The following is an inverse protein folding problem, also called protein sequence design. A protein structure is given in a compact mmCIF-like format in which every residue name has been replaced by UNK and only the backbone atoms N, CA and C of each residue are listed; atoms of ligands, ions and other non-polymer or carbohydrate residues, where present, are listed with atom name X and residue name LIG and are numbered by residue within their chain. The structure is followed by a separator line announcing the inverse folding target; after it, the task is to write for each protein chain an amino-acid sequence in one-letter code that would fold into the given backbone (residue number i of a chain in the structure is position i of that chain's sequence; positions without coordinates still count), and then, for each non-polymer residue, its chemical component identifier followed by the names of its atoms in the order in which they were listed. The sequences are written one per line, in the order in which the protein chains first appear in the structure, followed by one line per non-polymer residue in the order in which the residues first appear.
data_IF_399859482418
#
_entry.id   IF_399859482418
#
_cell.length_a   1.000
_cell.length_b   1.000
_cell.length_c   1.000
_cell.angle_alpha   90.00
_cell.angle_beta   90.00
_cell.angle_gamma   90.00
#
_symmetry.space_group_name_H-M   'P 1'
#
loop_
_entity.id
_entity.type
_entity.pdbx_description
1 polymer ?
#
# COMPACT_ATOMS: atom_id res chain seq x y z
N UNK A 1 29.12 22.89 -37.41
CA UNK A 1 29.66 22.55 -37.14
C UNK A 1 29.64 22.75 -35.03
N UNK A 2 30.49 24.18 -35.30
CA UNK A 2 30.62 24.20 -33.77
C UNK A 2 29.22 24.58 -32.41
N UNK A 3 28.23 24.83 -33.45
CA UNK A 3 26.72 24.89 -33.07
C UNK A 3 26.09 23.45 -32.67
N UNK A 4 26.17 22.88 -33.29
CA UNK A 4 26.23 21.00 -33.48
C UNK A 4 26.61 20.45 -32.08
N UNK A 5 28.17 20.42 -31.72
CA UNK A 5 28.97 20.61 -30.84
C UNK A 5 28.37 20.59 -29.14
N UNK A 6 27.77 22.20 -29.72
CA UNK A 6 27.30 23.00 -28.61
C UNK A 6 25.55 22.76 -28.03
N UNK A 7 25.27 22.06 -29.32
CA UNK A 7 23.60 21.67 -28.35
C UNK A 7 23.96 20.13 -27.83
N UNK A 8 25.16 19.36 -29.01
CA UNK A 8 25.13 18.12 -27.90
C UNK A 8 25.32 17.85 -26.96
N UNK A 9 26.74 18.88 -26.67
CA UNK A 9 27.29 19.25 -25.01
C UNK A 9 26.24 19.07 -24.07
N UNK A 10 25.43 20.67 -24.81
CA UNK A 10 23.91 20.69 -23.13
C UNK A 10 23.18 19.87 -23.54
N UNK A 11 23.14 19.03 -24.30
CA UNK A 11 22.03 17.78 -24.40
C UNK A 11 22.67 16.52 -23.00
N UNK A 12 24.11 16.43 -23.34
CA UNK A 12 24.81 15.54 -22.62
C UNK A 12 24.76 15.84 -20.96
N UNK A 13 25.18 17.02 -20.80
CA UNK A 13 24.61 17.74 -19.43
C UNK A 13 23.66 17.53 -18.55
N UNK A 14 22.56 18.19 -19.46
CA UNK A 14 21.16 17.78 -18.98
C UNK A 14 20.97 16.60 -19.15
N UNK A 15 20.93 15.28 -19.80
CA UNK A 15 21.43 13.62 -19.45
C UNK A 15 21.81 13.35 -17.67
N UNK A 16 23.01 14.09 -17.68
CA UNK A 16 23.61 13.40 -16.64
C UNK A 16 23.17 14.20 -15.57
N UNK A 17 22.75 14.94 -15.28
CA UNK A 17 22.01 16.26 -14.30
C UNK A 17 21.16 15.35 -14.36
N UNK A 18 20.03 15.12 -14.95
CA UNK A 18 18.39 14.08 -14.88
C UNK A 18 18.93 12.91 -14.24
N UNK A 19 19.93 11.52 -15.07
CA UNK A 19 20.31 10.47 -14.28
C UNK A 19 21.16 10.90 -12.68
N UNK A 20 21.88 11.85 -12.20
CA UNK A 20 22.36 11.88 -10.89
C UNK A 20 21.31 12.44 -10.29
N UNK A 21 20.03 13.06 -10.58
CA UNK A 21 18.91 13.61 -9.81
C UNK A 21 17.95 12.46 -9.84
N UNK A 22 18.11 11.45 -10.60
CA UNK A 22 17.10 10.12 -10.21
C UNK A 22 17.98 9.38 -9.28
N UNK A 23 19.13 9.39 -9.37
CA UNK A 23 20.08 8.69 -8.27
C UNK A 23 19.63 8.64 -7.02
N UNK A 24 19.77 10.60 -7.03
CA UNK A 24 19.43 11.20 -5.57
C UNK A 24 18.30 10.56 -4.86
N UNK A 25 17.35 10.60 -5.93
CA UNK A 25 15.58 10.66 -5.38
C UNK A 25 15.77 9.26 -5.14
N UNK A 26 15.74 8.09 -5.88
CA UNK A 26 15.83 6.81 -5.76
C UNK A 26 16.49 6.42 -3.95
N UNK A 27 17.01 7.22 -3.53
CA UNK A 27 17.54 6.87 -2.58
C UNK A 27 16.93 7.84 -1.12
N UNK A 28 16.82 9.04 -1.59
CA UNK A 28 15.96 9.88 -0.68
C UNK A 28 14.79 9.67 -0.13
N UNK A 29 13.54 9.33 0.47
CA UNK A 29 12.49 9.23 0.43
C UNK A 29 11.72 10.47 1.50
N UNK A 30 10.17 10.55 0.64
CA UNK A 30 9.59 12.16 1.76
C UNK A 30 8.81 10.54 2.63
N UNK A 31 8.13 11.47 3.46
CA UNK A 31 6.98 10.76 4.62
C UNK A 31 5.70 11.65 4.05
N UNK A 32 4.58 11.62 3.57
CA UNK A 32 3.73 11.95 3.38
C UNK A 32 2.83 11.75 4.74
N UNK A 33 1.86 12.98 4.84
CA UNK A 33 0.80 12.41 6.21
C UNK A 33 -0.32 12.88 5.89
N UNK A 34 -1.29 12.09 5.55
CA UNK A 34 -2.80 12.25 5.76
C UNK A 34 -3.88 11.99 6.59
N UNK A 35 -4.61 13.02 7.04
CA UNK A 35 -5.51 12.85 8.43
C UNK A 35 -6.63 12.87 7.49
N UNK A 36 -7.59 11.77 8.06
CA UNK A 36 -9.04 11.31 7.78
C UNK A 36 -10.01 11.33 8.62
N UNK A 37 -11.11 12.06 8.90
CA UNK A 37 -11.90 11.80 9.54
C UNK A 37 -13.15 11.08 9.61
N UNK A 38 -13.80 10.66 10.46
CA UNK A 38 -14.79 9.27 10.52
C UNK A 38 -15.67 9.45 11.25
N UNK A 39 -16.70 9.37 10.87
CA UNK A 39 -18.26 8.79 12.28
C UNK A 39 -17.67 7.53 12.55
N UNK A 40 -17.35 6.27 11.91
CA UNK A 40 -17.21 4.92 12.23
C UNK A 40 -16.14 5.07 13.67
N UNK A 41 -15.24 6.03 14.37
CA UNK A 41 -14.34 6.21 15.18
C UNK A 41 -15.10 6.60 16.35
N UNK A 42 -15.09 6.34 17.39
CA UNK A 42 -15.54 7.26 18.43
C UNK A 42 -15.21 8.48 18.67
N UNK A 43 -15.79 9.39 19.56
CA UNK A 43 -15.25 10.73 19.40
C UNK A 43 -13.72 10.79 20.35
N UNK A 44 -13.10 11.59 19.89
CA UNK A 44 -11.80 11.55 20.57
C UNK A 44 -10.22 10.31 20.22
N UNK A 45 -11.50 9.57 19.77
CA UNK A 45 -10.58 8.18 19.02
C UNK A 45 -9.36 8.68 17.94
N UNK A 46 -8.46 8.19 17.72
CA UNK A 46 -7.00 8.47 17.03
C UNK A 46 -6.46 6.82 16.52
N UNK A 47 -6.50 6.74 15.64
CA UNK A 47 -5.59 5.34 15.11
C UNK A 47 -4.38 5.61 14.19
N UNK A 48 -3.29 5.84 14.18
CA UNK A 48 -2.20 5.92 13.25
C UNK A 48 -1.80 4.76 12.19
N UNK A 49 -1.77 4.74 11.20
CA UNK A 49 -1.07 3.73 10.44
C UNK A 49 0.36 4.07 9.80
N UNK A 50 1.19 3.56 9.51
CA UNK A 50 2.04 3.69 8.36
C UNK A 50 2.07 2.59 7.26
N UNK A 51 1.81 3.28 6.18
CA UNK A 51 1.62 2.14 4.95
C UNK A 51 2.70 2.03 3.83
N UNK A 52 3.27 0.80 3.89
CA UNK A 52 4.61 0.37 3.28
C UNK A 52 3.99 -0.49 1.48
N UNK A 53 4.83 0.54 0.78
CA UNK A 53 4.25 -0.85 -0.83
C UNK A 53 5.63 -0.35 -1.94
N UNK A 54 5.45 -1.38 -2.59
CA UNK A 54 6.81 -1.49 -3.46
C UNK A 54 8.41 -1.22 -2.81
N UNK A 55 8.65 -1.88 -2.19
CA UNK A 55 9.76 -1.98 -1.81
C UNK A 55 10.66 -2.14 -2.44
N UNK A 56 10.17 -3.54 -3.42
CA UNK A 56 11.51 -4.15 -4.57
C UNK A 56 12.85 -4.13 -3.95
N UNK A 57 12.96 -4.46 -2.87
CA UNK A 57 14.84 -5.20 -2.36
C UNK A 57 15.46 -3.65 -2.31
N UNK A 58 14.72 -2.62 -2.38
CA UNK A 58 15.33 -1.70 -1.99
C UNK A 58 15.74 -1.37 -0.49
N UNK A 59 17.12 -0.44 -0.05
CA UNK A 59 17.58 -0.33 0.94
C UNK A 59 17.63 0.99 1.39
N UNK A 60 17.50 1.58 2.26
CA UNK A 60 17.55 2.93 2.75
C UNK A 60 18.84 2.87 3.91
N UNK A 61 19.60 3.42 3.06
CA UNK A 61 21.18 3.67 4.43
C UNK A 61 21.69 2.22 4.50
N UNK A 62 22.06 1.86 6.27
CA UNK A 62 22.26 1.06 6.40
C UNK A 62 21.26 -0.13 6.57
N UNK A 63 20.77 -0.93 5.95
CA UNK A 63 19.83 -2.06 6.05
C UNK A 63 18.26 -1.59 6.55
N UNK A 64 17.88 -0.63 5.81
CA UNK A 64 17.01 0.09 6.29
C UNK A 64 16.51 1.27 7.49
N UNK A 65 17.93 1.38 8.22
CA UNK A 65 17.53 1.80 9.64
C UNK A 65 17.01 3.32 9.45
N UNK A 66 17.35 4.61 7.92
CA UNK A 66 16.85 5.43 8.31
C UNK A 66 15.16 5.34 7.96
N UNK A 67 14.32 4.45 7.09
CA UNK A 67 13.13 4.03 7.56
C UNK A 67 12.55 3.73 8.61
N UNK A 68 13.17 2.34 9.31
CA UNK A 68 12.55 1.96 10.10
C UNK A 68 12.60 3.34 11.19
N UNK A 69 13.76 4.15 11.44
CA UNK A 69 13.64 5.40 12.29
C UNK A 69 12.59 6.58 11.85
N UNK A 70 12.39 6.79 10.89
CA UNK A 70 11.56 7.60 10.69
C UNK A 70 9.38 7.01 10.67
N UNK A 71 9.14 5.66 10.90
CA UNK A 71 8.39 4.72 10.85
C UNK A 71 7.97 4.88 12.56
N UNK A 72 8.84 4.75 13.39
CA UNK A 72 9.12 4.61 15.01
C UNK A 72 8.94 5.97 15.14
N UNK A 73 9.48 7.15 14.26
CA UNK A 73 9.21 8.31 15.29
C UNK A 73 7.77 8.70 14.95
N UNK A 74 7.05 8.50 13.84
CA UNK A 74 5.71 9.02 13.67
C UNK A 74 4.82 7.55 14.54
N UNK A 75 5.30 7.13 15.45
CA UNK A 75 4.58 5.90 16.84
C UNK A 75 3.11 5.83 16.21
N UNK A 76 3.50 4.69 15.21
CA UNK A 76 1.92 3.98 14.15
C UNK A 76 1.59 2.94 15.56
N UNK A 77 0.50 3.10 15.68
CA UNK A 77 -0.40 1.38 16.19
C UNK A 77 -0.12 0.65 15.29
N UNK A 78 -0.37 0.71 14.29
CA UNK A 78 -0.07 -0.46 12.72
C UNK A 78 0.76 0.18 11.83
N UNK A 79 1.86 -0.59 11.28
CA UNK A 79 1.83 -1.09 9.74
C UNK A 79 1.45 -1.85 9.08
N UNK A 80 1.24 -1.34 8.39
CA UNK A 80 -0.02 -2.11 7.22
C UNK A 80 1.14 -2.12 5.49
N UNK A 81 0.88 -3.03 4.66
CA UNK A 81 2.45 -3.40 3.91
C UNK A 81 1.23 -3.63 2.73
N UNK A 82 1.37 -3.13 1.60
CA UNK A 82 0.00 -3.16 0.63
C UNK A 82 1.10 -3.83 -0.84
N UNK A 83 1.96 -5.22 -0.48
CA UNK A 83 2.75 -6.05 -1.31
C UNK A 83 3.92 -5.23 -1.97
N UNK A 84 4.40 -6.39 -3.10
CA UNK A 84 5.52 -5.92 -3.87
C UNK A 84 7.00 -5.69 -2.93
N UNK A 85 7.10 -5.91 -1.88
CA UNK A 85 8.52 -5.87 -0.98
C UNK A 85 9.84 -6.40 -1.95
N UNK A 86 9.55 -7.46 -2.12
CA UNK A 86 10.45 -7.90 -2.97
C UNK A 86 10.58 -7.69 -4.45
N UNK A 87 11.71 -8.28 -5.64
CA UNK A 87 11.28 -8.38 -7.13
C UNK A 87 11.23 -9.88 -7.30
N UNK A 88 10.20 -10.57 -7.84
CA UNK A 88 10.24 -11.93 -8.56
C UNK A 88 10.31 -11.67 -9.86
N UNK A 89 11.33 -11.78 -10.78
CA UNK A 89 11.82 -11.96 -11.84
C UNK A 89 12.88 -12.92 -12.10
N UNK A 90 12.75 -14.00 -12.38
CA UNK A 90 13.75 -15.14 -11.92
C UNK A 90 14.13 -15.58 -11.47
N UNK A 91 14.65 -14.92 -10.33
CA UNK A 91 15.06 -15.06 -9.39
C UNK A 91 14.22 -13.82 -7.55
N UNK A 92 14.29 -14.66 -6.55
CA UNK A 92 13.75 -13.91 -5.75
C UNK A 92 14.42 -14.14 -4.61
N UNK A 93 14.57 -12.96 -3.72
CA UNK A 93 15.82 -13.15 -2.39
C UNK A 93 14.76 -12.56 -1.21
N UNK A 94 14.88 -13.29 0.06
CA UNK A 94 13.80 -12.40 1.49
C UNK A 94 14.33 -11.78 1.96
N UNK A 95 15.95 -11.67 1.48
CA UNK A 95 16.79 -11.14 2.67
C UNK A 95 16.11 -9.60 3.32
N UNK A 96 15.95 -8.94 2.35
CA UNK A 96 15.93 -7.39 2.85
C UNK A 96 14.37 -7.34 3.35
N UNK A 97 13.58 -8.42 2.53
CA UNK A 97 11.89 -8.36 3.28
C UNK A 97 12.08 -8.63 4.86
N UNK A 98 12.90 -9.92 5.00
CA UNK A 98 12.68 -9.98 6.07
C UNK A 98 13.21 -9.76 7.29
N UNK A 99 14.36 -9.04 7.03
CA UNK A 99 15.28 -8.27 7.89
C UNK A 99 14.80 -7.02 8.18
N UNK A 100 13.99 -6.14 7.32
CA UNK A 100 12.79 -5.06 7.30
C UNK A 100 11.60 -5.63 8.31
N UNK A 101 10.92 -6.56 8.11
CA UNK A 101 9.63 -7.42 9.13
C UNK A 101 10.62 -7.36 10.65
N UNK A 102 11.60 -8.00 10.50
CA UNK A 102 12.19 -8.40 11.96
C UNK A 102 12.39 -7.41 12.78
N UNK A 103 12.88 -5.94 12.31
CA UNK A 103 12.84 -4.63 12.92
C UNK A 103 11.42 -4.26 13.19
N UNK A 104 10.83 -4.18 12.48
CA UNK A 104 9.21 -3.32 12.46
C UNK A 104 8.49 -4.91 13.71
N UNK A 105 8.39 -5.65 13.34
CA UNK A 105 7.90 -6.56 14.46
C UNK A 105 8.09 -6.61 15.54
N UNK A 106 9.33 -5.97 15.94
CA UNK A 106 10.19 -5.70 17.15
C UNK A 106 9.35 -4.17 18.15
N UNK A 107 8.52 -3.59 17.70
CA UNK A 107 7.67 -2.44 17.76
C UNK A 107 6.13 -2.13 17.62
N UNK A 108 6.07 -2.62 16.91
CA UNK A 108 4.40 -2.34 16.43
C UNK A 108 3.99 -3.84 15.55
N UNK A 109 2.73 -4.19 15.56
CA UNK A 109 2.27 -5.06 15.09
C UNK A 109 1.94 -4.62 13.35
N UNK A 110 2.60 -5.62 12.60
CA UNK A 110 2.69 -5.76 10.79
C UNK A 110 1.09 -6.14 10.25
N UNK A 111 0.85 -5.98 9.34
CA UNK A 111 -0.01 -6.20 8.71
C UNK A 111 0.33 -6.33 7.29
N UNK A 112 0.02 -7.74 6.29
CA UNK A 112 0.52 -7.71 5.42
C UNK A 112 0.00 -8.34 3.76
N UNK A 113 -0.14 -7.56 3.35
CA UNK A 113 -1.17 -8.30 1.67
C UNK A 113 -0.50 -7.94 1.14
N UNK A 114 -0.48 -9.01 -0.23
CA UNK A 114 0.46 -9.59 -1.30
C UNK A 114 0.14 -8.36 -2.31
N UNK A 115 1.40 -7.95 -3.19
CA UNK A 115 1.29 -7.60 -4.44
C UNK A 115 1.56 -8.38 -5.50
N UNK A 116 1.66 -8.07 -6.90
CA UNK A 116 1.91 -9.05 -7.83
C UNK A 116 3.19 -9.70 -8.18
N UNK A 117 4.65 -9.50 -7.40
CA UNK A 117 5.62 -10.16 -7.27
C UNK A 117 5.41 -11.07 -6.02
N UNK A 118 4.66 -11.03 -4.97
CA UNK A 118 4.49 -12.21 -4.51
C UNK A 118 3.44 -13.26 -4.88
N UNK A 119 2.02 -12.89 -5.48
CA UNK A 119 1.26 -13.49 -6.37
C UNK A 119 2.16 -14.44 -7.28
N UNK A 120 3.04 -13.97 -7.84
CA UNK A 120 3.90 -14.58 -8.74
C UNK A 120 4.86 -15.49 -8.39
N UNK A 121 5.30 -15.27 -7.60
CA UNK A 121 6.47 -16.38 -6.55
C UNK A 121 5.03 -17.61 -6.21
N UNK A 122 3.82 -17.21 -5.69
CA UNK A 122 3.25 -18.60 -5.37
C UNK A 122 2.81 -19.02 -6.59
N UNK A 123 2.35 -18.56 -7.79
CA UNK A 123 2.09 -19.08 -9.10
C UNK A 123 3.02 -19.81 -9.90
N UNK A 124 4.38 -19.47 -10.05
CA UNK A 124 5.26 -19.72 -10.76
C UNK A 124 6.22 -20.68 -9.74
N UNK A 125 6.01 -21.73 -9.46
CA UNK A 125 6.80 -22.39 -8.63
C UNK A 125 7.71 -23.29 -9.44
N UNK A 126 7.52 -23.50 -10.75
CA UNK A 126 8.60 -24.01 -11.42
C UNK A 126 9.56 -23.42 -11.71
N UNK A 127 9.57 -21.98 -11.60
CA UNK A 127 10.65 -20.79 -11.72
C UNK A 127 11.29 -20.65 -10.03
N UNK A 128 10.59 -20.67 -9.30
CA UNK A 128 10.95 -19.95 -7.74
C UNK A 128 10.35 -21.12 -6.76
N UNK A 129 10.25 -22.46 -7.23
CA UNK A 129 10.39 -23.47 -6.28
C UNK A 129 9.88 -23.50 -4.80
N UNK A 130 10.15 -23.39 -3.98
CA UNK A 130 9.97 -23.33 -2.42
C UNK A 130 10.26 -21.92 -1.58
N UNK A 131 9.82 -20.92 -2.40
CA UNK A 131 10.20 -19.24 -2.16
C UNK A 131 9.37 -18.84 -1.21
N UNK A 132 7.81 -19.17 -2.03
CA UNK A 132 6.48 -18.21 -1.25
C UNK A 132 6.48 -19.08 -0.14
N UNK A 133 6.72 -20.61 0.25
CA UNK A 133 6.26 -21.17 1.06
C UNK A 133 7.34 -20.68 2.11
N UNK A 134 8.62 -20.46 2.03
CA UNK A 134 10.19 -20.15 3.02
C UNK A 134 9.43 -18.47 3.51
N UNK A 135 8.49 -18.20 2.15
CA UNK A 135 8.22 -16.40 2.88
C UNK A 135 7.43 -16.23 3.52
N UNK A 136 6.11 -17.43 3.66
CA UNK A 136 4.53 -17.76 4.45
C UNK A 136 6.06 -18.36 6.01
N UNK A 137 6.68 -19.00 5.71
CA UNK A 137 6.98 -19.47 7.05
C UNK A 137 7.68 -18.30 8.24
N UNK A 138 8.50 -17.26 7.08
CA UNK A 138 9.36 -16.25 7.97
C UNK A 138 8.08 -15.15 8.26
N UNK A 139 7.02 -14.91 7.49
CA UNK A 139 5.85 -14.29 7.83
C UNK A 139 5.22 -14.59 9.34
N UNK A 140 5.24 -16.24 9.52
CA UNK A 140 4.58 -16.36 10.60
C UNK A 140 5.61 -16.52 11.92
N UNK A 141 6.90 -16.72 11.56
CA UNK A 141 8.00 -16.78 12.39
C UNK A 141 7.97 -15.23 13.46
N UNK A 142 7.92 -14.42 12.26
CA UNK A 142 7.66 -12.91 12.89
C UNK A 142 6.93 -12.39 13.63
N UNK A 143 5.55 -12.91 13.47
CA UNK A 143 4.13 -12.70 13.67
C UNK A 143 3.53 -11.93 12.89
N UNK A 144 3.97 -11.71 11.68
CA UNK A 144 3.82 -11.00 11.05
C UNK A 144 2.05 -11.54 10.49
N UNK A 145 0.99 -10.62 10.62
CA UNK A 145 -0.87 -10.56 10.57
C UNK A 145 -0.79 -11.02 8.89
N UNK A 146 -0.92 -11.93 8.19
CA UNK A 146 -0.72 -12.29 6.87
C UNK A 146 -1.98 -12.18 6.14
N UNK A 147 -2.20 -11.20 5.38
CA UNK A 147 -3.92 -10.78 4.33
C UNK A 147 -4.09 -11.27 3.53
N UNK A 148 -3.94 -12.62 2.81
CA UNK A 148 -3.56 -13.47 1.82
C UNK A 148 -5.43 -13.64 1.59
N UNK A 149 -6.28 -12.89 0.95
CA UNK A 149 -7.42 -12.76 0.77
C UNK A 149 -8.63 -12.75 2.14
N UNK A 150 -7.67 -12.14 2.62
CA UNK A 150 -8.59 -12.32 4.64
C UNK A 150 -8.72 -11.10 5.21
N UNK A 151 -9.23 -11.16 6.37
CA UNK A 151 -10.09 -9.77 7.14
C UNK A 151 -8.96 -10.21 8.23
N UNK A 152 -9.15 -8.70 9.28
CA UNK A 152 -8.80 -9.18 10.61
C UNK A 152 -8.88 -8.05 11.75
N UNK A 153 -9.53 -7.92 12.63
CA UNK A 153 -9.89 -6.68 13.15
C UNK A 153 -8.28 -6.29 14.04
N UNK A 154 -8.23 -4.78 14.00
CA UNK A 154 -7.17 -4.31 14.37
C UNK A 154 -6.87 -3.63 16.12
N UNK A 155 -8.69 -3.35 15.86
CA UNK A 155 -9.19 -3.23 17.17
C UNK A 155 -10.57 -2.89 16.89
N UNK A 156 -11.60 -2.58 18.30
CA UNK A 156 -13.47 -2.97 17.67
C UNK A 156 -13.83 -2.09 17.01
N UNK A 157 -12.99 -0.88 16.15
CA UNK A 157 -13.77 0.08 15.60
C UNK A 157 -12.78 -0.11 14.02
N UNK A 158 -11.79 -1.01 13.39
CA UNK A 158 -11.17 -0.85 12.71
C UNK A 158 -10.92 -2.29 12.43
N UNK A 159 -11.32 -2.30 10.84
CA UNK A 159 -10.99 -4.46 10.52
C UNK A 159 -9.92 -3.69 8.92
N UNK A 160 -9.03 -4.41 9.33
CA UNK A 160 -8.10 -4.27 7.56
C UNK A 160 -8.49 -5.86 6.92
N UNK A 161 -8.62 -5.49 5.55
CA UNK A 161 -8.29 -6.78 4.83
C UNK A 161 -7.60 -7.05 3.52
N UNK A 162 -7.09 -7.64 3.11
CA UNK A 162 -5.94 -7.72 2.10
C UNK A 162 -6.98 -8.49 1.04
N UNK A 163 -6.71 -8.11 -0.01
CA UNK A 163 -7.30 -8.63 -1.17
C UNK A 163 -6.19 -8.90 -2.39
N UNK A 164 -5.93 -10.53 -3.26
CA UNK A 164 -5.00 -10.75 -3.85
C UNK A 164 -5.95 -10.55 -5.18
N UNK A 165 -5.66 -9.25 -6.51
CA UNK A 165 -5.72 -9.44 -7.57
C UNK A 165 -4.82 -10.27 -8.55
N UNK A 166 -5.75 -11.10 -9.29
CA UNK A 166 -5.22 -11.59 -10.19
C UNK A 166 -4.41 -11.39 -11.45
N UNK A 167 -3.34 -12.12 -12.24
CA UNK A 167 -2.53 -11.79 -12.81
C UNK A 167 -3.11 -10.65 -14.17
N UNK A 168 -4.03 -11.77 -14.39
CA UNK A 168 -4.84 -10.78 -15.42
C UNK A 168 -5.09 -9.33 -15.75
N UNK A 169 -5.20 -9.08 -14.12
CA UNK A 169 -5.74 -7.59 -13.91
C UNK A 169 -4.06 -6.86 -14.73
N UNK A 170 -3.04 -7.09 -13.93
CA UNK A 170 -1.90 -6.61 -14.07
C UNK A 170 -1.23 -6.82 -15.72
N UNK A 171 -1.80 -7.84 -16.49
CA UNK A 171 -1.39 -7.75 -17.76
C UNK A 171 -2.21 -7.08 -18.65
N UNK A 172 -3.16 -6.59 -18.61
CA UNK A 172 -3.69 -5.57 -19.23
C UNK A 172 -2.89 -4.11 -19.50
N UNK A 173 -2.48 -3.90 -21.09
CA UNK A 173 -1.78 -3.13 -21.24
C UNK A 173 -2.40 -1.67 -21.86
N UNK A 174 -2.12 -0.81 -21.40
CA UNK A 174 -3.09 0.44 -22.43
C UNK A 174 -4.37 0.99 -22.24
N UNK A 175 -4.86 -0.43 -21.27
CA UNK A 175 -6.21 -0.22 -21.35
C UNK A 175 -6.48 -0.51 -19.76
N UNK A 176 -7.64 0.14 -19.51
CA UNK A 176 -8.38 -0.49 -17.69
C UNK A 176 -9.53 -1.20 -17.42
N UNK A 177 -9.33 -2.68 -17.60
CA UNK A 177 -10.00 -3.78 -17.58
C UNK A 177 -10.97 -3.00 -16.02
N UNK A 178 -11.67 -3.97 -16.45
CA UNK A 178 -13.06 -4.20 -15.38
C UNK A 178 -13.08 -5.01 -14.44
N UNK A 179 -12.88 -4.87 -13.34
CA UNK A 179 -12.87 -5.83 -12.23
C UNK A 179 -14.58 -5.91 -11.31
N UNK A 180 -15.03 -6.85 -11.62
CA UNK A 180 -16.63 -6.57 -10.99
C UNK A 180 -16.84 -7.34 -9.42
N UNK A 181 -17.49 -6.15 -8.40
CA UNK A 181 -17.97 -6.46 -7.40
C UNK A 181 -17.87 -7.64 -6.84
N UNK A 182 -18.54 -8.32 -7.56
CA UNK A 182 -18.55 -10.32 -7.51
C UNK A 182 -17.47 -10.83 -7.16
N UNK A 183 -16.60 -10.74 -7.95
CA UNK A 183 -15.06 -11.09 -7.99
C UNK A 183 -14.45 -10.74 -6.57
N UNK A 184 -14.57 -9.78 -5.89
CA UNK A 184 -14.06 -8.79 -4.74
C UNK A 184 -14.82 -9.80 -3.77
N UNK A 185 -16.30 -9.83 -3.85
CA UNK A 185 -17.01 -10.58 -2.83
C UNK A 185 -16.69 -11.64 -1.94
N UNK A 186 -16.68 -12.37 -3.35
CA UNK A 186 -16.45 -13.66 -3.27
C UNK A 186 -15.07 -14.43 -2.79
N UNK A 187 -13.86 -13.43 -3.01
CA UNK A 187 -12.54 -13.73 -2.20
C UNK A 187 -12.70 -13.43 -0.52
N UNK A 188 -13.13 -12.25 -0.53
CA UNK A 188 -12.64 -11.41 0.85
C UNK A 188 -14.15 -11.62 1.15
N UNK A 189 -15.32 -12.07 1.20
CA UNK A 189 -16.73 -11.93 1.90
C UNK A 189 -17.27 -10.29 1.55
N UNK A 190 -18.48 -10.14 1.90
CA UNK A 190 -19.01 -8.92 1.53
C UNK A 190 -18.34 -8.03 2.80
N UNK A 191 -18.63 -6.71 2.84
CA UNK A 191 -18.58 -5.32 3.95
C UNK A 191 -20.04 -5.91 4.96
N UNK A 192 -20.91 -6.18 4.57
CA UNK A 192 -21.98 -6.31 5.15
C UNK A 192 -22.12 -8.22 6.20
N UNK A 193 -22.07 -8.88 5.13
CA UNK A 193 -21.78 -10.24 6.15
C UNK A 193 -20.60 -10.03 7.35
N UNK A 194 -19.36 -9.15 7.08
CA UNK A 194 -18.37 -9.19 7.90
C UNK A 194 -18.78 -8.38 9.30
N UNK A 195 -19.67 -7.45 8.87
CA UNK A 195 -20.50 -6.78 9.71
C UNK A 195 -21.43 -7.65 10.92
N UNK A 196 -22.29 -8.46 10.02
CA UNK A 196 -22.87 -9.49 10.77
C UNK A 196 -22.55 -10.43 11.50
N UNK A 197 -21.00 -10.91 10.85
CA UNK A 197 -20.27 -11.82 11.57
C UNK A 197 -19.75 -11.14 12.98
N UNK A 198 -19.21 -9.99 13.10
CA UNK A 198 -19.06 -9.07 13.89
C UNK A 198 -19.85 -8.79 15.55
N UNK A 199 -21.16 -8.26 14.26
CA UNK A 199 -21.76 -8.24 16.01
C UNK A 199 -22.08 -9.67 16.36
N UNK A 200 -22.46 -10.86 15.86
CA UNK A 200 -22.88 -12.02 16.20
C UNK A 200 -21.49 -12.55 17.41
N UNK A 201 -20.35 -12.48 16.97
CA UNK A 201 -19.06 -12.59 17.99
C UNK A 201 -19.45 -11.61 19.11
N UNK A 202 -19.42 -10.77 19.44
CA UNK A 202 -20.25 -9.51 20.30
C UNK A 202 -21.01 -10.24 21.18
N UNK A 203 -22.40 -10.84 20.83
CA UNK A 203 -23.39 -11.14 21.25
C UNK A 203 -23.03 -12.09 22.25
N UNK A 204 -21.82 -13.27 21.73
CA UNK A 204 -21.34 -14.13 22.70
C UNK A 204 -19.81 -13.41 23.73
N UNK A 205 -19.81 -12.12 23.77
CA UNK A 205 -19.20 -11.82 25.23
C UNK A 205 -19.64 -10.61 25.92
N UNK A 206 -20.42 -10.79 26.91
CA UNK A 206 -21.28 -9.51 27.88
C UNK A 206 -20.47 -8.91 28.18
N UNK A 207 -19.15 -8.93 28.75
CA UNK A 207 -19.07 -7.84 29.60
C UNK A 207 -18.32 -6.41 28.50
N UNK A 208 -17.99 -6.96 27.11
CA UNK A 208 -17.50 -5.53 26.33
C UNK A 208 -18.62 -5.20 25.57
N UNK A 209 -19.51 -5.94 25.48
CA UNK A 209 -20.58 -5.67 24.72
C UNK A 209 -21.20 -4.46 25.49
N UNK A 210 -21.48 -4.58 26.57
CA UNK A 210 -22.17 -3.24 27.32
C UNK A 210 -21.70 -1.89 26.36
N UNK A 211 -20.55 -1.57 26.64
CA UNK A 211 -20.12 -0.45 26.50
C UNK A 211 -20.12 -0.39 24.98
N UNK A 212 -20.18 -0.75 23.82
CA UNK A 212 -19.87 -0.68 22.42
C UNK A 212 -21.65 -0.98 21.87
N UNK A 213 -22.03 -1.50 22.75
CA UNK A 213 -23.81 -1.12 22.37
C UNK A 213 -24.87 -0.41 22.02
N UNK A 214 -24.09 0.68 22.81
CA UNK A 214 -25.05 1.83 22.52
C UNK A 214 -24.99 2.87 21.54
N UNK A 215 -23.51 2.20 20.67
CA UNK A 215 -23.26 3.32 19.22
C UNK A 215 -23.96 2.57 17.99
N UNK A 216 -24.54 1.18 17.74
CA UNK A 216 -24.76 0.44 16.38
C UNK A 216 -23.24 1.16 15.48
N UNK A 217 -21.64 0.71 15.62
CA UNK A 217 -20.88 1.29 15.27
C UNK A 217 -20.81 0.34 13.91
N UNK A 218 -20.80 0.89 12.76
CA UNK A 218 -20.11 -0.16 11.54
C UNK A 218 -18.76 -0.01 11.52
N UNK A 219 -17.75 -0.93 11.70
CA UNK A 219 -16.73 -0.98 11.53
C UNK A 219 -15.73 -0.37 10.56
N UNK A 220 -14.73 0.48 10.91
CA UNK A 220 -14.01 1.43 9.37
C UNK A 220 -13.24 0.17 8.91
N UNK A 221 -13.68 0.20 7.75
CA UNK A 221 -12.78 -1.07 6.92
C UNK A 221 -11.78 -0.50 6.08
N UNK A 222 -10.42 -0.74 6.24
CA UNK A 222 -9.47 -0.28 5.06
C UNK A 222 -9.19 -1.68 4.35
N UNK A 223 -8.96 -1.49 2.93
CA UNK A 223 -8.82 -2.47 1.97
C UNK A 223 -7.37 -1.75 1.48
N UNK A 224 -6.66 -3.09 1.59
CA UNK A 224 -5.30 -3.41 1.18
C UNK A 224 -5.23 -4.11 -0.45
N UNK A 225 -5.09 -3.24 -1.39
CA UNK A 225 -5.19 -3.64 -2.76
C UNK A 225 -4.43 -2.80 -3.53
N UNK A 226 -3.48 -3.96 -4.04
CA UNK A 226 -2.04 -3.03 -4.35
C UNK A 226 -2.25 -2.16 -6.15
N UNK A 227 -3.28 -2.71 -6.64
CA UNK A 227 -3.55 -2.03 -7.95
C UNK A 227 -4.68 -0.91 -7.66
N UNK A 228 -4.64 0.37 -7.98
CA UNK A 228 -5.80 1.65 -7.70
C UNK A 228 -6.24 1.56 -8.76
N UNK A 229 -6.31 1.03 -10.03
CA UNK A 229 -7.41 1.22 -10.60
C UNK A 229 -8.64 0.63 -10.67
N UNK A 230 -8.84 0.19 -9.69
CA UNK A 230 -10.76 -0.87 -9.15
C UNK A 230 -10.88 0.41 -8.08
N UNK A 231 -10.31 1.39 -7.82
CA UNK A 231 -10.97 2.29 -6.40
C UNK A 231 -12.91 2.31 -6.61
N UNK A 232 -13.51 2.29 -7.65
CA UNK A 232 -14.86 2.14 -8.51
C UNK A 232 -15.25 1.06 -7.69
N UNK A 233 -14.56 -0.27 -7.89
CA UNK A 233 -15.23 -1.28 -7.04
C UNK A 233 -14.74 -1.80 -5.50
N UNK A 234 -13.71 -1.06 -5.33
CA UNK A 234 -13.69 -1.00 -3.64
C UNK A 234 -14.14 -0.17 -3.07
N UNK A 235 -14.32 0.87 -3.44
CA UNK A 235 -15.83 1.71 -2.55
C UNK A 235 -16.90 1.29 -2.88
N UNK A 236 -17.40 0.58 -3.88
CA UNK A 236 -18.59 -0.02 -4.11
C UNK A 236 -18.83 -1.30 -3.01
N UNK A 237 -17.69 -1.82 -2.83
CA UNK A 237 -17.77 -3.15 -1.87
C UNK A 237 -17.64 -2.23 -0.44
N UNK A 238 -17.27 -1.76 0.09
CA UNK A 238 -17.95 -0.86 1.30
C UNK A 238 -16.42 -0.57 1.92
N UNK A 239 -15.10 -0.54 1.07
CA UNK A 239 -13.94 -0.15 1.87
C UNK A 239 -13.92 1.73 2.22
N UNK A 240 -13.74 1.84 3.40
CA UNK A 240 -13.87 3.41 3.81
C UNK A 240 -12.31 3.97 3.33
N UNK A 241 -11.54 3.38 3.86
CA UNK A 241 -10.06 3.64 3.03
C UNK A 241 -9.59 2.77 2.25
N UNK A 242 -8.97 2.79 0.66
CA UNK A 242 -8.23 1.60 0.30
C UNK A 242 -6.91 2.34 -0.15
N UNK A 243 -5.89 1.25 0.27
CA UNK A 243 -4.22 1.85 0.32
C UNK A 243 -3.80 1.30 -0.83
N UNK A 244 -3.06 1.94 -2.16
CA UNK A 244 -3.01 0.66 -3.32
C UNK A 244 -1.14 1.13 -3.27
N UNK A 245 -0.56 0.17 -3.55
CA UNK A 245 0.53 0.60 -4.78
C UNK A 245 0.79 0.67 -6.30
N UNK A 246 1.63 -0.30 -6.55
CA UNK A 246 1.75 -0.64 -8.34
C UNK A 246 2.53 0.44 -9.04
N UNK A 247 1.87 1.90 -9.05
CA UNK A 247 1.84 2.97 -9.62
C UNK A 247 3.56 3.21 -9.40
N UNK A 248 4.01 2.84 -8.21
CA UNK A 248 5.31 4.41 -8.12
C UNK A 248 5.60 5.15 -8.89
N UNK A 249 4.12 6.13 -8.44
CA UNK A 249 4.04 7.58 -8.57
C UNK A 249 4.18 8.04 -10.60
N UNK A 250 4.14 6.91 -11.02
CA UNK A 250 4.14 6.89 -12.72
C UNK A 250 5.73 7.18 -12.97
N UNK A 251 6.93 6.74 -12.02
CA UNK A 251 8.25 6.54 -12.85
C UNK A 251 8.56 8.31 -12.80
N UNK A 252 8.13 9.14 -13.72
CA UNK A 252 8.43 10.12 -13.87
C UNK A 252 7.53 11.04 -13.65
N UNK A 253 7.38 12.68 -12.88
CA UNK A 253 6.30 13.26 -12.65
C UNK A 253 6.38 14.81 -13.04
N UNK A 254 5.56 15.37 -13.60
CA UNK A 254 5.49 16.49 -14.85
C UNK A 254 4.50 17.26 -13.93
N UNK A 255 4.80 18.53 -13.21
CA UNK A 255 4.65 19.41 -12.60
C UNK A 255 3.35 19.72 -13.37
N UNK A 256 1.85 19.57 -12.17
CA UNK A 256 0.39 19.97 -13.34
C UNK A 256 -0.15 19.06 -14.14
N UNK A 257 0.65 18.18 -14.66
CA UNK A 257 0.07 16.79 -15.38
C UNK A 257 0.34 15.48 -14.17
N UNK A 258 0.92 15.00 -13.41
CA UNK A 258 0.91 14.02 -12.83
C UNK A 258 2.07 12.95 -13.31
N UNK A 259 1.58 12.13 -12.75
CA UNK A 259 2.67 10.63 -13.33
C UNK A 259 3.09 10.16 -14.83
N UNK A 260 3.98 10.06 -15.28
CA UNK A 260 3.64 10.24 -16.96
C UNK A 260 3.53 8.57 -17.16
N UNK A 261 3.89 7.31 -16.47
CA UNK A 261 3.63 6.25 -17.42
C UNK A 261 3.13 5.18 -15.96
N UNK A 262 2.56 4.53 -16.01
CA UNK A 262 2.77 3.29 -15.01
C UNK A 262 2.96 1.98 -15.54
N UNK A 263 3.36 0.72 -14.65
CA UNK A 263 4.16 -0.35 -14.89
C UNK A 263 3.34 -0.95 -16.17
N UNK A 264 1.66 -0.53 -16.75
CA UNK A 264 0.83 -1.40 -17.20
C UNK A 264 0.86 -0.79 -18.59
N UNK A 265 1.70 0.75 -18.66
CA UNK A 265 2.24 2.00 -19.86
C UNK A 265 0.79 2.36 -20.29
N UNK A 266 0.11 2.76 -19.18
CA UNK A 266 -0.97 3.42 -19.06
C UNK A 266 -0.38 4.99 -19.26
N UNK A 267 -0.61 6.16 -19.77
CA UNK A 267 0.30 6.99 -19.65
C UNK A 267 -0.88 8.55 -19.27
N UNK A 268 -0.46 9.17 -18.42
CA UNK A 268 -0.92 10.76 -18.02
C UNK A 268 -2.21 10.11 -16.81
N UNK A 269 -2.30 9.14 -16.11
CA UNK A 269 -3.67 8.29 -15.64
C UNK A 269 -3.46 9.48 -14.00
N UNK A 270 -4.72 9.99 -13.83
CA UNK A 270 -5.04 11.01 -12.87
C UNK A 270 -4.79 10.46 -11.15
N UNK A 271 -4.58 9.42 -11.20
CA UNK A 271 -4.53 8.57 -9.80
C UNK A 271 -2.90 7.92 -9.63
N UNK A 272 -2.10 8.39 -10.10
CA UNK A 272 -0.98 7.58 -10.46
C UNK A 272 -0.07 7.73 -8.42
N UNK A 273 -0.41 8.54 -7.90
CA UNK A 273 0.19 8.74 -6.32
C UNK A 273 -0.88 10.29 -5.70
N UNK A 274 -1.16 9.80 -4.28
CA UNK A 274 -1.83 11.03 -3.66
C UNK A 274 -3.08 10.21 -3.15
N UNK A 275 -4.17 11.31 -2.89
CA UNK A 275 -5.17 11.14 -2.14
C UNK A 275 -6.52 11.05 -2.83
N UNK A 276 -7.43 10.42 -3.29
CA UNK A 276 -8.81 10.51 -3.80
C UNK A 276 -9.48 10.51 -3.34
N UNK A 277 -10.61 11.21 -3.02
CA UNK A 277 -12.02 11.15 -1.84
C UNK A 277 -13.07 10.91 -2.92
N UNK A 278 -13.90 9.87 -2.95
CA UNK A 278 -15.55 9.95 -3.65
C UNK A 278 -16.20 9.18 -3.06
N UNK A 279 -17.57 9.95 -2.75
CA UNK A 279 -18.41 9.79 -2.16
C UNK A 279 -18.46 9.12 -0.74
N UNK A 280 -17.34 9.69 -0.10
CA UNK A 280 -16.97 9.56 1.42
C UNK A 280 -16.08 8.46 1.96
N UNK A 281 -15.91 8.07 0.77
CA UNK A 281 -14.46 7.15 0.79
C UNK A 281 -13.15 7.68 0.57
N UNK A 282 -11.75 7.21 0.74
CA UNK A 282 -10.58 8.21 0.23
C UNK A 282 -10.08 6.94 -0.15
N UNK A 283 -9.21 6.39 -0.90
CA UNK A 283 -8.06 6.07 -1.32
C UNK A 283 -6.54 6.38 -1.52
N UNK A 284 -5.69 5.99 -0.98
CA UNK A 284 -4.46 7.09 -0.67
C UNK A 284 -3.52 5.84 -1.54
N UNK A 285 -3.11 6.11 -2.76
CA UNK A 285 -1.97 6.14 -3.62
C UNK A 285 -0.52 6.28 -3.27
N UNK A 286 0.04 5.03 -3.14
CA UNK A 286 1.57 5.42 -3.17
C UNK A 286 2.69 5.52 -3.87
N UNK A 287 3.53 6.10 -3.68
CA UNK A 287 5.02 6.14 -5.01
C UNK A 287 5.37 4.81 -4.70
N UNK A 288 5.27 4.16 -3.90
CA UNK A 288 6.41 3.08 -3.57
C UNK A 288 7.32 3.52 -2.84
N UNK A 289 8.04 2.76 -2.24
CA UNK A 289 9.81 2.78 -1.75
C UNK A 289 10.87 2.60 -2.46
N UNK A 290 10.42 1.51 -3.78
CA UNK A 290 11.59 0.98 -4.51
C UNK A 290 11.33 1.43 -6.19
N UNK A 291 12.32 0.56 -6.92
CA UNK A 291 11.46 1.19 -8.37
C UNK A 291 11.84 -0.53 -9.00
N UNK A 292 11.00 -0.59 -10.14
CA UNK A 292 10.66 -1.85 -10.83
C UNK A 292 11.42 -2.11 -12.23
N UNK A 293 10.92 -1.82 -13.32
CA UNK A 293 11.46 -1.83 -14.33
C UNK A 293 11.93 -1.02 -15.12
N UNK A 294 11.18 -0.09 -14.70
CA UNK A 294 11.95 0.92 -14.97
C UNK A 294 13.00 1.45 -13.90
N UNK A 295 14.10 2.08 -13.69
CA UNK A 295 14.96 2.16 -12.72
C UNK A 295 15.07 4.04 -13.12
N UNK A 296 14.47 4.23 -13.01
CA UNK A 296 14.14 6.18 -13.08
C UNK A 296 13.41 6.59 -11.94
N UNK A 297 13.67 7.67 -11.22
CA UNK A 297 12.57 8.85 -10.57
C UNK A 297 13.61 9.91 -10.71
N UNK A 298 12.21 10.67 -11.27
CA UNK A 298 12.20 12.04 -11.69
C UNK A 298 11.21 13.30 -10.91
N UNK A 299 11.64 14.04 -9.95
CA UNK A 299 10.72 14.57 -9.11
C UNK A 299 9.61 13.64 -9.09
N UNK A 300 9.71 12.33 -8.69
CA UNK A 300 8.83 11.24 -8.23
C UNK A 300 9.36 9.93 -6.88
N UNK A 301 9.78 11.51 -5.43
CA UNK A 301 10.69 10.59 -4.73
C UNK A 301 9.85 9.24 -3.99
N UNK A 302 10.38 8.34 -3.63
CA UNK A 302 9.87 7.48 -2.76
C UNK A 302 9.19 7.86 -1.85
N UNK A 303 7.96 6.71 -1.20
CA UNK A 303 6.76 7.50 -0.10
C UNK A 303 7.26 6.53 0.80
N UNK A 304 6.98 6.89 2.25
CA UNK A 304 6.44 6.52 3.35
C UNK A 304 5.34 7.44 3.69
N UNK A 305 3.98 6.58 3.17
CA UNK A 305 2.95 7.19 4.02
C UNK A 305 2.30 6.94 5.42
N UNK A 306 2.19 7.69 6.07
CA UNK A 306 1.44 8.11 7.49
C UNK A 306 0.28 8.20 7.56
N UNK A 307 -0.93 7.44 8.11
CA UNK A 307 -2.34 7.77 8.18
C UNK A 307 -2.55 7.77 9.61
N UNK A 308 -3.47 8.81 9.65
CA UNK A 308 -3.97 9.24 10.76
C UNK A 308 -5.65 9.25 11.00
N UNK A 309 -6.43 7.95 11.37
CA UNK A 309 -7.63 8.16 11.56
C UNK A 309 -8.03 8.76 12.53
N UNK A 310 -9.11 9.90 12.61
CA UNK A 310 -9.97 10.34 13.68
C UNK A 310 -11.18 10.39 13.88
N UNK A 311 -12.17 9.76 14.85
CA UNK A 311 -12.89 9.97 15.16
C UNK A 311 -13.38 11.88 15.28
N UNK A 312 -14.75 11.76 14.44
CA UNK A 312 -15.58 13.48 14.61
C UNK A 312 -16.03 13.72 15.69
N UNK A 313 -15.18 15.19 16.33
CA UNK A 313 -15.54 15.39 17.18
C UNK A 313 -16.84 16.28 16.79
N UNK A 314 -17.90 16.18 17.53
CA UNK A 314 -19.26 17.02 17.50
C UNK A 314 -18.75 17.88 18.66
N UNK A 315 -18.59 19.51 18.06
CA UNK A 315 -19.26 20.46 19.03
C UNK A 315 -20.56 20.39 19.53
N UNK A 316 -20.54 19.98 20.65
CA UNK A 316 -22.08 20.31 21.32
C UNK A 316 -22.31 21.89 21.24
N UNK A 317 -23.09 22.02 19.97
CA UNK A 317 -23.39 23.85 20.60
C UNK A 317 -24.45 23.79 21.48
#
# INVERSE_FOLDING_TARGET
MIAITACAAALAAVTVGLLLRSEYEKKHFVTDQYEIESPKLPDGAAFRCVFLSDLHDNVYGTDNEPLVAAIRAFKPDAVLIGGDTMVCKGKGDLTVTVSLLEKLTSFVPVYYANGNHEERMKRERDVYGDLYDRFQMELKRLGVHYLSDRSEEINPWIRVTGCNLREIYYKHHFTVPELPMEELSERVGTAAEKTRFHQMKESFSPDLAEKERKAGHEMYEILLFHSPLFFETCRKWGADLTLCGHFHGGTIRIPGLGGVMTPQYQFFLPWCAGRFDADGKTMIVSRGLGTHSINVRLNDRPELVCVTLRGKQYCME
#
